data_IF_687054519839
#
_entry.id   IF_687054519839
#
_cell.length_a   1.000
_cell.length_b   1.000
_cell.length_c   1.000
_cell.angle_alpha   90.00
_cell.angle_beta   90.00
_cell.angle_gamma   90.00
#
_symmetry.space_group_name_H-M   'P 1'
#
loop_
_entity.id
_entity.type
_entity.pdbx_description
1 polymer ?
#
# COMPACT_ATOMS: atom_id res chain seq x y z
N UNK A 1 -20.72 37.55 7.62
CA UNK A 1 -21.08 37.26 6.26
C UNK A 1 -20.15 36.17 6.46
N UNK A 2 -20.95 35.04 6.49
CA UNK A 2 -20.25 33.84 6.63
C UNK A 2 -19.75 33.14 5.29
N UNK A 3 -18.41 33.31 5.29
CA UNK A 3 -17.34 32.27 4.21
C UNK A 3 -18.49 31.15 4.23
N UNK A 4 -19.13 30.96 3.30
CA UNK A 4 -19.40 29.23 3.11
C UNK A 4 -17.85 28.35 2.84
N UNK A 5 -18.21 27.20 3.53
CA UNK A 5 -16.92 26.07 3.56
C UNK A 5 -16.78 25.61 1.94
N UNK A 6 -16.37 26.16 0.79
CA UNK A 6 -15.66 26.06 -0.42
C UNK A 6 -15.10 25.45 0.08
N UNK A 7 -13.56 25.11 0.92
CA UNK A 7 -12.76 25.05 1.43
C UNK A 7 -12.83 23.31 1.72
N UNK A 8 -13.57 23.23 2.36
CA UNK A 8 -13.88 21.47 2.97
C UNK A 8 -14.57 21.01 2.25
N UNK A 9 -15.26 21.51 1.10
CA UNK A 9 -15.71 20.52 -0.08
C UNK A 9 -14.53 19.80 -1.00
N UNK A 10 -13.84 21.12 -1.64
CA UNK A 10 -12.74 20.89 -2.07
C UNK A 10 -11.57 19.50 -1.51
N UNK A 11 -11.52 20.07 -0.17
CA UNK A 11 -10.94 18.85 0.22
C UNK A 11 -10.83 17.36 0.38
N UNK A 12 -11.96 17.43 0.53
CA UNK A 12 -12.83 16.22 0.73
C UNK A 12 -13.11 15.09 -0.77
N UNK A 13 -12.85 15.97 -2.01
CA UNK A 13 -13.50 15.83 -3.13
C UNK A 13 -11.80 15.34 -3.74
N UNK A 14 -10.28 16.12 -3.52
CA UNK A 14 -9.43 15.49 -3.73
C UNK A 14 -9.00 13.83 -3.17
N UNK A 15 -9.65 14.45 -1.86
CA UNK A 15 -8.97 13.13 -1.11
C UNK A 15 -9.84 11.94 -1.65
N UNK A 16 -10.58 11.73 -1.59
CA UNK A 16 -11.52 10.60 -2.44
C UNK A 16 -11.41 10.17 -3.62
N UNK A 17 -10.45 11.05 -4.59
CA UNK A 17 -10.04 11.18 -5.55
C UNK A 17 -8.67 10.26 -5.73
N UNK A 18 -8.15 10.87 -4.77
CA UNK A 18 -6.80 10.19 -4.35
C UNK A 18 -6.61 8.49 -4.08
N UNK A 19 -7.19 8.24 -2.84
CA UNK A 19 -7.98 7.08 -2.61
C UNK A 19 -8.82 6.62 -3.88
N UNK A 20 -9.48 6.66 -4.52
CA UNK A 20 -9.79 6.05 -5.89
C UNK A 20 -8.58 5.71 -6.88
N UNK A 21 -7.81 6.24 -7.01
CA UNK A 21 -6.72 5.98 -7.56
C UNK A 21 -5.70 4.94 -7.53
N UNK A 22 -5.62 5.69 -6.00
CA UNK A 22 -4.63 4.20 -5.32
C UNK A 22 -5.38 2.86 -5.18
N UNK A 23 -6.53 2.56 -4.99
CA UNK A 23 -7.40 1.56 -5.07
C UNK A 23 -7.35 0.89 -6.59
N UNK A 24 -7.42 1.63 -7.51
CA UNK A 24 -7.57 1.25 -9.02
C UNK A 24 -6.35 1.16 -9.25
N UNK A 25 -4.98 1.22 -9.13
CA UNK A 25 -3.50 1.03 -9.14
C UNK A 25 -3.47 -0.45 -8.64
N UNK A 26 -4.02 -0.37 -7.60
CA UNK A 26 -3.71 -2.08 -6.73
C UNK A 26 -5.02 -2.86 -7.56
N UNK A 27 -6.16 -2.19 -8.12
CA UNK A 27 -6.62 -3.89 -8.68
C UNK A 27 -6.40 -3.64 -10.34
N UNK A 28 -5.55 -2.85 -10.46
CA UNK A 28 -5.12 -3.31 -11.88
C UNK A 28 -3.64 -3.92 -11.88
N UNK A 29 -2.67 -3.75 -11.03
CA UNK A 29 -1.82 -4.74 -9.99
C UNK A 29 -2.12 -5.78 -10.11
N UNK A 30 -2.98 -5.94 -9.24
CA UNK A 30 -3.60 -7.45 -9.11
C UNK A 30 -4.06 -8.22 -10.19
N UNK A 31 -4.79 -7.41 -10.81
CA UNK A 31 -5.25 -8.56 -12.04
C UNK A 31 -3.88 -8.63 -13.44
N UNK A 32 -3.01 -7.55 -13.46
CA UNK A 32 -1.93 -8.11 -13.55
C UNK A 32 -1.00 -8.99 -13.55
N UNK A 33 -1.14 -9.18 -12.16
CA UNK A 33 -0.46 -10.54 -11.54
C UNK A 33 -1.39 -11.87 -11.96
N UNK A 34 -2.50 -11.87 -11.65
CA UNK A 34 -3.36 -12.69 -11.72
C UNK A 34 -3.93 -13.12 -13.58
N UNK A 35 -3.36 -12.34 -14.04
CA UNK A 35 -3.98 -12.41 -15.60
C UNK A 35 -2.66 -12.47 -16.41
N UNK A 36 -1.34 -12.53 -16.08
CA UNK A 36 0.07 -12.50 -16.50
C UNK A 36 0.43 -14.28 -16.46
N UNK A 37 0.75 -14.49 -17.33
CA UNK A 37 1.59 -15.64 -17.81
C UNK A 37 2.34 -15.85 -16.59
N UNK A 38 2.78 -16.47 -15.40
CA UNK A 38 3.75 -16.26 -14.37
C UNK A 38 5.04 -17.27 -14.83
N UNK A 39 5.56 -17.65 -15.80
CA UNK A 39 6.50 -18.31 -16.80
C UNK A 39 6.31 -20.01 -16.77
N UNK A 40 5.13 -20.05 -17.28
CA UNK A 40 4.74 -21.88 -17.50
C UNK A 40 6.38 -22.43 -17.92
N UNK A 41 7.31 -23.34 -17.62
CA UNK A 41 7.64 -24.38 -18.99
C UNK A 41 7.14 -24.77 -19.56
N UNK A 42 6.95 -24.82 -20.77
CA UNK A 42 6.58 -25.87 -21.74
C UNK A 42 7.28 -27.33 -21.89
N UNK A 43 6.50 -28.13 -22.09
CA UNK A 43 7.27 -29.68 -22.05
C UNK A 43 8.61 -29.45 -23.12
N UNK A 44 10.19 -30.09 -22.23
CA UNK A 44 11.05 -30.27 -22.62
C UNK A 44 11.14 -31.62 -22.79
N UNK A 45 11.52 -32.21 -24.33
CA UNK A 45 11.81 -33.71 -23.67
C UNK A 45 13.41 -34.04 -23.74
N UNK A 46 14.49 -33.45 -24.33
CA UNK A 46 15.82 -33.50 -24.22
C UNK A 46 16.34 -32.19 -23.99
N UNK A 47 16.96 -32.50 -22.72
CA UNK A 47 18.06 -30.96 -21.76
C UNK A 47 18.91 -30.40 -23.15
N UNK A 48 19.37 -29.28 -23.50
CA UNK A 48 19.88 -28.47 -24.07
C UNK A 48 21.50 -28.43 -23.66
N UNK A 49 21.83 -28.93 -22.30
CA UNK A 49 23.14 -28.74 -21.24
C UNK A 49 22.81 -29.60 -20.57
N UNK A 50 23.97 -29.33 -19.28
CA UNK A 50 23.92 -30.40 -17.95
C UNK A 50 23.20 -29.88 -16.93
N UNK A 51 22.57 -28.17 -17.10
CA UNK A 51 21.81 -27.09 -16.04
C UNK A 51 20.42 -27.61 -15.74
N UNK A 52 19.68 -28.48 -16.64
CA UNK A 52 18.15 -28.99 -17.21
C UNK A 52 17.97 -30.15 -15.50
N UNK A 53 17.36 -29.94 -15.15
CA UNK A 53 16.83 -31.26 -14.01
C UNK A 53 15.43 -31.65 -14.48
N UNK A 54 15.17 -33.22 -14.33
CA UNK A 54 14.01 -33.86 -15.12
C UNK A 54 13.09 -33.52 -13.63
N UNK A 55 11.67 -33.31 -14.05
CA UNK A 55 10.63 -33.17 -13.26
C UNK A 55 9.61 -34.55 -13.38
N UNK A 56 9.69 -35.42 -12.52
CA UNK A 56 8.23 -36.78 -12.64
C UNK A 56 7.53 -36.00 -12.58
N UNK A 57 6.80 -35.32 -12.23
CA UNK A 57 5.18 -34.80 -11.98
C UNK A 57 4.78 -34.35 -13.11
N UNK A 58 5.98 -33.83 -14.02
CA UNK A 58 5.64 -32.94 -15.90
C UNK A 58 5.47 -33.94 -16.73
N UNK A 59 6.95 -35.04 -16.53
CA UNK A 59 7.66 -35.99 -17.36
C UNK A 59 8.06 -35.41 -18.22
N UNK A 60 9.29 -33.96 -17.73
CA UNK A 60 9.83 -33.39 -18.64
C UNK A 60 10.90 -32.74 -18.08
N UNK A 61 11.58 -32.64 -18.69
CA UNK A 61 13.07 -31.30 -18.54
C UNK A 61 12.50 -30.20 -18.18
N UNK A 62 13.35 -29.36 -16.98
CA UNK A 62 13.01 -28.09 -16.85
C UNK A 62 14.12 -27.25 -16.79
N UNK A 63 14.32 -26.03 -17.05
CA UNK A 63 16.03 -25.03 -17.01
C UNK A 63 15.98 -24.85 -15.44
N UNK A 64 17.32 -24.50 -15.40
CA UNK A 64 17.61 -24.44 -14.13
C UNK A 64 16.82 -23.07 -13.20
N UNK A 65 16.44 -23.26 -12.20
CA UNK A 65 15.93 -22.31 -11.03
C UNK A 65 14.14 -22.81 -11.23
N UNK A 66 13.76 -23.47 -12.29
CA UNK A 66 12.16 -23.57 -12.45
C UNK A 66 12.07 -25.23 -11.83
N UNK A 67 11.14 -24.58 -11.20
CA UNK A 67 9.99 -25.37 -10.04
C UNK A 67 8.62 -26.03 -9.75
N UNK A 68 8.49 -27.06 -9.49
CA UNK A 68 6.98 -27.46 -9.66
C UNK A 68 6.20 -27.14 -9.21
N UNK A 69 4.63 -26.43 -9.15
CA UNK A 69 4.29 -26.22 -8.12
C UNK A 69 3.17 -27.19 -7.58
N UNK A 70 2.93 -28.10 -6.38
CA UNK A 70 1.84 -28.76 -6.58
C UNK A 70 0.43 -28.57 -6.66
N UNK A 71 0.24 -27.27 -6.63
CA UNK A 71 -0.92 -26.72 -6.80
C UNK A 71 -1.87 -26.68 -8.10
N UNK A 72 -0.69 -25.98 -8.69
CA UNK A 72 -0.83 -25.61 -10.21
C UNK A 72 -0.88 -26.70 -11.24
N UNK A 73 0.34 -27.58 -10.84
CA UNK A 73 0.47 -28.93 -11.44
C UNK A 73 1.04 -28.47 -12.13
N UNK A 74 2.19 -27.72 -12.57
CA UNK A 74 2.75 -27.25 -13.81
C UNK A 74 4.73 -26.76 -13.22
N UNK A 75 5.62 -26.94 -14.12
CA UNK A 75 6.68 -25.72 -13.85
C UNK A 75 6.59 -24.36 -14.25
N UNK A 76 7.06 -24.02 -13.08
CA UNK A 76 7.30 -22.76 -13.29
C UNK A 76 8.72 -22.02 -13.56
N UNK A 77 8.96 -21.30 -14.49
CA UNK A 77 10.57 -20.80 -14.75
C UNK A 77 11.02 -19.85 -12.99
N UNK A 78 11.77 -19.84 -12.27
CA UNK A 78 12.10 -18.66 -11.42
C UNK A 78 11.14 -18.88 -10.66
N UNK A 79 10.59 -20.04 -10.25
CA UNK A 79 9.49 -20.22 -9.08
C UNK A 79 9.69 -19.52 -8.15
N UNK A 80 8.71 -18.70 -7.30
CA UNK A 80 8.98 -17.85 -6.12
C UNK A 80 8.00 -19.06 -5.16
N UNK A 81 6.74 -18.52 -5.49
CA UNK A 81 5.86 -19.15 -4.66
C UNK A 81 4.34 -19.57 -5.16
N UNK A 82 3.38 -20.49 -4.43
CA UNK A 82 1.88 -20.34 -5.04
C UNK A 82 1.47 -19.32 -4.30
N UNK A 83 1.00 -18.35 -4.75
CA UNK A 83 0.23 -17.20 -4.07
C UNK A 83 -1.32 -17.64 -3.57
N UNK A 84 -2.11 -17.83 -2.59
CA UNK A 84 -3.11 -17.97 -2.17
C UNK A 84 -4.28 -16.71 -2.29
N UNK A 85 -3.61 -15.80 -2.13
CA UNK A 85 -4.44 -14.15 -2.52
C UNK A 85 -4.60 -13.95 -4.02
N UNK A 86 -3.95 -14.50 -4.56
CA UNK A 86 -4.20 -14.25 -6.20
C UNK A 86 -4.20 -15.74 -6.97
N UNK A 87 -4.50 -16.68 -6.26
CA UNK A 87 -4.84 -18.37 -6.81
C UNK A 87 -4.15 -18.44 -7.53
N UNK A 88 -2.47 -18.20 -7.76
CA UNK A 88 -1.91 -18.08 -9.16
C UNK A 88 -0.17 -18.42 -8.71
N UNK A 89 0.66 -18.93 -9.36
CA UNK A 89 2.06 -18.80 -8.80
C UNK A 89 2.67 -17.94 -9.40
N UNK A 90 3.70 -17.33 -8.67
CA UNK A 90 4.51 -16.13 -8.79
C UNK A 90 5.56 -16.58 -9.17
N UNK A 91 6.42 -16.17 -10.22
CA UNK A 91 7.80 -16.34 -10.99
C UNK A 91 8.23 -15.85 -11.81
N UNK A 92 8.85 -15.60 -12.61
CA UNK A 92 10.03 -15.12 -13.44
C UNK A 92 9.12 -14.13 -14.57
N UNK A 93 7.65 -14.76 -14.75
CA UNK A 93 6.89 -13.59 -15.88
C UNK A 93 6.15 -12.54 -14.92
N UNK A 94 5.65 -13.00 -13.91
CA UNK A 94 4.54 -11.86 -13.48
C UNK A 94 5.43 -11.23 -11.89
N UNK A 95 6.76 -11.47 -11.45
CA UNK A 95 7.08 -11.27 -10.44
C UNK A 95 7.01 -9.63 -10.20
N UNK A 96 7.40 -8.68 -11.25
CA UNK A 96 7.42 -7.53 -11.30
C UNK A 96 5.99 -6.85 -10.75
N UNK A 97 4.77 -7.38 -11.17
CA UNK A 97 3.50 -7.16 -11.35
C UNK A 97 3.14 -7.31 -9.84
N UNK A 98 3.89 -8.51 -9.05
CA UNK A 98 4.06 -9.09 -7.78
C UNK A 98 4.08 -7.92 -6.95
N UNK A 99 5.23 -7.42 -7.06
CA UNK A 99 5.94 -6.36 -6.14
C UNK A 99 5.76 -4.87 -6.51
N UNK A 100 4.76 -4.60 -7.90
CA UNK A 100 4.22 -3.78 -7.79
C UNK A 100 2.57 -3.36 -6.88
N UNK A 101 1.97 -4.51 -7.05
CA UNK A 101 0.96 -4.79 -5.92
C UNK A 101 1.29 -4.71 -4.74
N UNK A 102 1.93 -5.46 -4.49
CA UNK A 102 2.48 -5.28 -3.00
C UNK A 102 2.59 -3.97 -2.42
N UNK A 103 3.36 -2.94 -3.36
CA UNK A 103 4.09 -1.26 -3.03
C UNK A 103 2.42 -0.62 -3.02
N UNK A 104 1.67 -0.94 -3.98
CA UNK A 104 0.72 0.24 -4.12
C UNK A 104 -0.33 -0.23 -3.03
N UNK A 105 -0.56 -1.67 -2.76
CA UNK A 105 -1.32 -2.23 -1.13
C UNK A 105 -0.92 -1.63 -0.11
N UNK A 106 0.29 -1.33 0.25
CA UNK A 106 1.08 -0.60 1.52
C UNK A 106 0.70 0.86 1.18
N UNK A 107 0.54 1.53 0.16
CA UNK A 107 0.26 2.84 -0.18
C UNK A 107 -1.09 3.40 0.14
N UNK A 108 -1.52 2.18 -0.59
CA UNK A 108 -3.06 2.77 -0.24
C UNK A 108 -3.85 2.17 1.14
N UNK A 109 -2.62 1.72 1.84
CA UNK A 109 -3.18 0.98 3.48
C UNK A 109 -2.82 2.20 4.14
N UNK A 110 -1.44 2.93 4.27
CA UNK A 110 -1.12 4.18 4.92
C UNK A 110 -1.71 5.40 4.24
N UNK A 111 -2.43 5.30 3.40
CA UNK A 111 -3.14 6.65 2.76
C UNK A 111 -4.85 6.92 3.66
N UNK A 112 -5.44 5.24 3.85
CA UNK A 112 -6.49 5.48 3.97
C UNK A 112 -6.36 5.31 5.42
N UNK A 113 -5.51 5.02 6.47
CA UNK A 113 -4.98 5.17 7.77
C UNK A 113 -4.93 6.53 7.85
N UNK A 114 -4.25 7.18 7.27
CA UNK A 114 -3.99 9.24 7.91
C UNK A 114 -5.28 9.69 7.45
N UNK A 115 -6.07 9.09 5.97
CA UNK A 115 -7.37 9.78 5.98
C UNK A 115 -8.56 9.74 7.20
N UNK A 116 -8.15 8.66 7.70
CA UNK A 116 -9.35 8.19 8.50
C UNK A 116 -8.75 9.02 9.93
N UNK A 117 -7.76 8.80 10.06
CA UNK A 117 -6.99 9.49 11.28
C UNK A 117 -7.62 10.97 11.44
N UNK A 118 -7.30 11.69 10.19
CA UNK A 118 -7.69 13.32 10.14
C UNK A 118 -9.03 13.11 10.32
N UNK A 119 -9.92 12.47 9.44
CA UNK A 119 -11.34 12.46 9.81
C UNK A 119 -11.68 12.50 11.56
N UNK A 120 -11.05 11.60 12.47
CA UNK A 120 -11.09 11.13 13.53
C UNK A 120 -10.73 12.63 14.67
N UNK A 121 -9.53 13.08 14.00
CA UNK A 121 -9.18 13.99 14.62
C UNK A 121 -9.83 15.10 14.78
N UNK A 122 -10.17 16.26 15.49
CA UNK A 122 -10.90 17.36 15.26
C UNK A 122 -9.59 18.30 14.32
N UNK A 123 -10.58 19.37 13.32
CA UNK A 123 -9.32 19.84 12.57
C UNK A 123 -8.78 21.11 13.48
N UNK A 124 -9.30 21.40 14.82
CA UNK A 124 -8.23 22.30 15.72
C UNK A 124 -7.42 21.70 16.43
N UNK A 125 -6.06 21.36 15.98
CA UNK A 125 -5.13 21.02 16.73
C UNK A 125 -5.01 21.71 18.19
N UNK A 126 -3.32 21.54 18.74
CA UNK A 126 -3.45 22.17 20.50
C UNK A 126 -3.19 23.87 20.00
N UNK A 127 -3.55 24.06 18.83
CA UNK A 127 -3.89 25.69 18.65
C UNK A 127 -4.85 26.08 19.46
N UNK A 128 -5.91 25.44 19.94
CA UNK A 128 -7.31 26.13 20.48
C UNK A 128 -7.01 26.14 21.92
N UNK A 129 -5.64 24.85 22.71
CA UNK A 129 -5.23 25.04 23.52
C UNK A 129 -4.25 25.83 24.10
N UNK A 130 -3.33 26.26 23.40
CA UNK A 130 -2.75 27.67 23.57
C UNK A 130 -3.44 28.88 23.38
N UNK A 131 -4.46 29.23 22.74
CA UNK A 131 -5.02 30.00 22.74
C UNK A 131 -5.98 30.50 23.46
N UNK A 132 -6.42 29.43 24.65
CA UNK A 132 -7.07 29.02 26.20
C UNK A 132 -6.15 29.55 26.94
N UNK A 133 -5.05 29.27 27.04
CA UNK A 133 -3.85 30.06 28.10
C UNK A 133 -3.26 31.48 27.79
N UNK A 134 -3.32 31.93 26.92
CA UNK A 134 -3.09 33.75 26.96
C UNK A 134 -3.75 34.61 27.86
N UNK A 135 -5.21 34.13 27.16
CA UNK A 135 -6.37 35.14 27.98
C UNK A 135 -6.71 34.81 29.62
N UNK A 136 -5.75 34.32 30.17
CA UNK A 136 -5.86 33.95 31.46
C UNK A 136 -4.83 35.24 32.32
N UNK A 137 -3.67 35.28 31.32
CA UNK A 137 -2.21 35.82 32.16
C UNK A 137 -2.46 37.55 32.02
N UNK A 138 -3.26 37.97 31.08
CA UNK A 138 -3.53 39.56 30.66
C UNK A 138 -4.39 39.87 32.25
N UNK A 139 -5.04 39.31 33.05
CA UNK A 139 -5.52 39.46 33.88
C UNK A 139 -5.15 39.58 35.48
N UNK A 140 -3.54 39.32 35.45
CA UNK A 140 -2.91 38.91 36.44
C UNK A 140 -1.59 39.81 36.92
N UNK A 141 -1.82 41.18 35.93
CA UNK A 141 -0.74 42.17 35.66
C UNK A 141 -1.20 43.53 35.68
N UNK A 142 -2.23 43.68 36.64
CA UNK A 142 -2.34 45.59 37.22
C UNK A 142 -2.23 45.40 38.48
N UNK A 143 -2.15 44.33 39.37
CA UNK A 143 -2.16 44.39 40.84
C UNK A 143 -0.74 44.08 41.52
N UNK A 144 0.65 44.91 40.89
CA UNK A 144 1.32 44.67 42.05
C UNK A 144 2.60 46.12 42.11
N UNK A 145 1.44 47.14 42.00
CA UNK A 145 1.91 48.43 43.35
C UNK A 145 1.78 48.60 44.84
N UNK A 146 2.65 48.12 45.59
CA UNK A 146 2.52 48.61 46.58
C UNK A 146 2.67 50.11 46.93
N UNK A 147 1.47 50.41 47.45
CA UNK A 147 1.22 52.18 47.89
C UNK A 147 1.50 51.99 49.25
N UNK A 148 2.96 52.66 49.44
CA UNK A 148 3.87 52.88 50.89
C UNK A 148 3.36 54.58 51.07
N UNK A 149 2.23 54.64 51.66
CA UNK A 149 1.84 56.18 52.46
C UNK A 149 2.72 56.26 53.83
N UNK A 150 2.80 56.99 54.17
CA UNK A 150 2.79 57.84 55.59
C UNK A 150 1.53 57.44 56.68
#
# INVERSE_FOLDING_TARGET
MDKCPRTRVAGAQVSSRTSLAFNAMCLVCYALVGCSNPGIVTRITMPLDDTYTYCDYCDSYRPEGALHCMDCRVCIEEYDHHCPWTSKCVGKGNIRYFYAWLLFLVLAFVYEVIEFATYLLPPDGPESFLDSSDDSLEIIFPVITPISHL
#
